data_IF_921110403208
#
_entry.id   IF_921110403208
#
_cell.length_a   1.000
_cell.length_b   1.000
_cell.length_c   1.000
_cell.angle_alpha   90.00
_cell.angle_beta   90.00
_cell.angle_gamma   90.00
#
_symmetry.space_group_name_H-M   'P 1'
#
loop_
_entity.id
_entity.type
_entity.pdbx_description
1 polymer ?
#
# COMPACT_ATOMS: atom_id res chain seq x y z
N UNK A 1 -20.94 32.06 19.87
CA UNK A 1 -19.33 31.17 19.76
C UNK A 1 -19.49 29.63 19.33
N UNK A 2 -19.44 29.03 18.31
CA UNK A 2 -18.87 28.12 17.57
C UNK A 2 -17.86 27.67 18.02
N UNK A 3 -17.67 25.95 18.73
CA UNK A 3 -16.69 25.76 18.86
C UNK A 3 -15.61 25.23 17.93
N UNK A 4 -14.93 26.37 17.49
CA UNK A 4 -13.73 26.44 16.81
C UNK A 4 -12.83 24.72 17.00
N UNK A 5 -13.64 23.82 16.96
CA UNK A 5 -12.44 22.42 16.72
C UNK A 5 -10.98 22.60 15.89
N UNK A 6 -9.97 23.29 16.42
CA UNK A 6 -8.60 22.52 15.47
C UNK A 6 -8.97 21.22 15.36
N UNK A 7 -8.63 20.98 13.93
CA UNK A 7 -8.43 19.58 13.88
C UNK A 7 -7.08 19.52 13.37
N UNK A 8 -6.86 18.21 13.84
CA UNK A 8 -5.29 17.78 13.43
C UNK A 8 -5.46 17.05 12.11
N UNK A 9 -5.00 17.56 10.96
CA UNK A 9 -5.71 17.33 9.74
C UNK A 9 -5.12 16.16 9.08
N UNK A 10 -3.79 15.43 9.24
CA UNK A 10 -3.89 14.12 9.29
C UNK A 10 -4.30 13.08 9.69
N UNK A 11 -5.10 12.98 11.49
CA UNK A 11 -5.59 13.02 11.93
C UNK A 11 -6.86 12.74 11.46
N UNK A 12 -7.36 13.65 10.49
CA UNK A 12 -8.89 13.52 9.91
C UNK A 12 -8.85 12.80 9.29
N UNK A 13 -8.34 13.13 7.81
CA UNK A 13 -7.63 12.59 6.59
C UNK A 13 -7.32 11.25 7.19
N UNK A 14 -6.47 10.80 7.73
CA UNK A 14 -6.42 9.00 8.02
C UNK A 14 -7.76 8.36 8.27
N UNK A 15 -8.24 8.95 9.38
CA UNK A 15 -9.71 8.60 9.75
C UNK A 15 -10.90 8.68 8.59
N UNK A 16 -10.66 9.79 7.59
CA UNK A 16 -11.80 9.97 5.96
C UNK A 16 -11.40 8.99 5.58
N UNK A 17 -9.89 8.78 4.95
CA UNK A 17 -9.63 7.58 4.05
C UNK A 17 -9.92 6.09 4.85
N UNK A 18 -9.82 5.74 6.29
CA UNK A 18 -10.18 4.47 6.42
C UNK A 18 -11.46 4.60 6.43
N UNK A 19 -12.22 5.49 7.11
CA UNK A 19 -13.62 5.10 7.03
C UNK A 19 -14.21 4.98 5.25
N UNK A 20 -13.54 5.59 4.37
CA UNK A 20 -14.22 5.82 2.91
C UNK A 20 -13.58 4.47 1.95
N UNK A 21 -12.51 3.65 2.93
CA UNK A 21 -12.08 2.40 2.41
C UNK A 21 -13.40 1.54 2.40
N UNK A 22 -13.22 1.61 3.94
CA UNK A 22 -13.77 0.32 4.91
C UNK A 22 -15.30 0.36 4.28
N UNK A 23 -15.95 1.86 4.13
CA UNK A 23 -17.70 1.64 3.89
C UNK A 23 -18.05 2.01 2.49
N UNK A 24 -17.01 2.13 1.59
CA UNK A 24 -17.11 2.40 -0.12
C UNK A 24 -16.10 1.56 -0.53
N UNK A 25 -15.19 1.56 -0.41
CA UNK A 25 -14.40 0.76 -1.49
C UNK A 25 -14.53 -1.14 -1.16
N UNK A 26 -14.93 -1.32 -0.42
CA UNK A 26 -14.75 -2.71 0.24
C UNK A 26 -15.80 -3.60 0.14
N UNK A 27 -17.37 -2.98 -0.46
CA UNK A 27 -18.76 -3.14 -0.51
C UNK A 27 -18.67 -3.66 -1.86
N UNK A 28 -18.12 -3.28 -2.91
CA UNK A 28 -18.64 -3.41 -4.43
C UNK A 28 -17.13 -3.97 -5.14
N UNK A 29 -16.08 -4.16 -5.33
CA UNK A 29 -15.05 -4.62 -6.06
C UNK A 29 -14.24 -5.96 -5.06
N UNK A 30 -13.77 -6.80 -6.10
CA UNK A 30 -12.83 -8.07 -5.18
C UNK A 30 -11.83 -7.42 -4.84
N UNK A 31 -11.60 -7.97 -3.29
CA UNK A 31 -10.42 -8.02 -2.55
C UNK A 31 -9.24 -8.02 -3.27
N UNK A 32 -9.25 -9.30 -4.71
CA UNK A 32 -8.09 -9.36 -5.71
C UNK A 32 -8.07 -8.31 -6.19
N UNK A 33 -8.94 -7.45 -6.72
CA UNK A 33 -8.74 -6.11 -7.32
C UNK A 33 -8.30 -4.98 -6.50
N UNK A 34 -8.48 -4.82 -5.51
CA UNK A 34 -7.88 -3.63 -4.65
C UNK A 34 -6.80 -3.67 -4.51
N UNK A 35 -6.10 -5.51 -4.52
CA UNK A 35 -5.19 -5.24 -3.91
C UNK A 35 -4.01 -4.92 -5.92
N UNK A 36 -4.37 -5.74 -6.51
CA UNK A 36 -4.19 -5.30 -7.82
C UNK A 36 -4.15 -3.78 -8.21
N UNK A 37 -5.23 -3.24 -7.81
CA UNK A 37 -5.00 -1.88 -7.82
C UNK A 37 -3.51 -0.32 -7.33
N UNK A 38 -3.91 -1.24 -5.92
CA UNK A 38 -3.24 -0.70 -4.67
C UNK A 38 -1.94 -0.70 -5.80
N UNK A 39 -1.67 -1.50 -6.06
CA UNK A 39 -0.34 -2.66 -6.79
C UNK A 39 0.52 -1.72 -7.84
N UNK A 40 -1.08 -1.47 -9.09
CA UNK A 40 -0.60 -0.56 -9.74
C UNK A 40 -0.40 0.62 -9.96
N UNK A 41 -1.27 1.67 -8.52
CA UNK A 41 -1.42 2.73 -8.66
C UNK A 41 0.44 3.17 -7.69
N UNK A 42 1.38 1.93 -8.56
CA UNK A 42 2.86 2.31 -7.66
C UNK A 42 3.50 2.79 -9.32
N UNK A 43 3.24 2.10 -10.49
CA UNK A 43 4.09 2.01 -11.43
C UNK A 43 3.42 3.34 -12.63
N UNK A 44 2.33 3.51 -12.32
CA UNK A 44 1.54 4.76 -13.14
C UNK A 44 3.35 6.12 -12.98
N UNK A 45 3.14 6.67 -14.08
CA UNK A 45 4.72 7.71 -13.98
C UNK A 45 4.06 9.24 -14.24
N UNK A 46 2.46 9.29 -14.91
CA UNK A 46 2.31 10.64 -14.86
C UNK A 46 1.49 11.74 -14.15
N UNK A 47 1.55 11.37 -12.47
CA UNK A 47 1.31 12.04 -11.75
C UNK A 47 2.27 11.97 -10.73
N UNK A 48 3.81 12.31 -10.08
CA UNK A 48 4.04 12.32 -8.74
C UNK A 48 3.59 11.44 -7.79
N UNK A 49 3.55 10.32 -7.23
CA UNK A 49 2.23 9.60 -6.00
C UNK A 49 2.65 10.13 -5.44
N UNK A 50 2.18 11.06 -4.41
CA UNK A 50 2.39 11.02 -3.10
C UNK A 50 3.12 9.91 -1.86
N UNK A 51 3.09 8.80 -2.39
CA UNK A 51 3.29 7.44 -1.82
C UNK A 51 5.09 6.92 -2.74
N UNK A 52 5.95 7.72 -3.42
CA UNK A 52 7.14 7.80 -4.16
C UNK A 52 7.78 8.86 -3.25
N UNK A 53 6.86 9.64 -2.34
CA UNK A 53 8.00 10.74 -0.92
C UNK A 53 8.04 9.88 -0.06
N UNK A 54 7.25 9.18 0.84
CA UNK A 54 7.49 8.46 1.95
C UNK A 54 8.76 7.62 1.71
N UNK A 55 8.89 6.78 1.03
CA UNK A 55 9.60 5.62 0.38
C UNK A 55 10.99 5.99 0.26
N UNK A 56 11.23 7.23 -0.73
CA UNK A 56 12.87 8.09 -0.88
C UNK A 56 13.15 9.05 0.52
N UNK A 57 11.93 9.13 1.23
CA UNK A 57 12.39 10.08 2.73
C UNK A 57 12.77 9.16 3.88
N UNK A 58 12.41 8.11 3.58
CA UNK A 58 12.73 6.75 4.40
C UNK A 58 14.11 5.96 3.91
N UNK A 59 14.84 5.95 2.42
CA UNK A 59 15.67 5.93 2.40
C UNK A 59 16.91 6.81 2.26
N UNK A 60 16.71 7.78 2.45
CA UNK A 60 17.24 9.10 2.13
C UNK A 60 17.68 9.88 3.86
N UNK A 61 16.60 9.77 4.56
CA UNK A 61 17.02 10.74 5.70
C UNK A 61 16.45 9.48 7.03
N UNK A 62 15.53 8.73 6.79
CA UNK A 62 15.38 8.19 7.76
C UNK A 62 16.18 7.62 9.07
N UNK A 63 17.14 7.42 8.56
CA UNK A 63 18.42 6.95 9.68
C UNK A 63 18.98 8.20 10.08
N UNK A 64 19.12 9.54 9.33
CA UNK A 64 19.69 10.53 9.64
C UNK A 64 18.84 11.61 10.43
N UNK A 65 17.83 11.12 10.54
CA UNK A 65 16.89 12.18 11.01
C UNK A 65 15.82 11.17 11.86
N UNK A 66 15.54 11.15 13.29
CA UNK A 66 14.21 10.15 13.37
C UNK A 66 13.15 11.03 13.57
N UNK A 67 12.61 12.15 13.58
CA UNK A 67 11.22 12.98 13.08
C UNK A 67 11.05 11.89 11.63
N UNK A 68 11.93 12.37 10.98
CA UNK A 68 11.37 11.67 9.39
C UNK A 68 11.60 10.16 9.58
N UNK A 69 12.15 9.33 10.28
CA UNK A 69 11.83 8.18 10.25
C UNK A 69 11.16 7.72 10.89
N UNK A 70 10.26 8.05 12.15
CA UNK A 70 8.74 8.05 12.94
C UNK A 70 7.77 8.23 12.32
N UNK A 71 7.82 9.26 11.62
CA UNK A 71 6.41 9.81 10.30
C UNK A 71 6.69 8.34 9.39
N UNK A 72 7.78 8.06 8.41
CA UNK A 72 8.00 6.51 7.45
C UNK A 72 7.46 5.57 8.06
N UNK A 73 7.88 5.33 9.69
CA UNK A 73 7.25 3.88 10.34
C UNK A 73 5.84 4.39 10.34
N UNK A 74 5.13 4.96 10.95
CA UNK A 74 4.06 4.93 11.04
C UNK A 74 3.07 4.87 9.90
N UNK A 75 3.07 5.60 8.52
CA UNK A 75 2.75 5.52 7.43
C UNK A 75 2.85 4.11 6.80
N UNK A 76 4.48 3.39 7.19
CA UNK A 76 4.20 2.17 6.31
C UNK A 76 3.30 0.77 7.33
N UNK A 77 3.44 1.15 9.30
CA UNK A 77 2.67 0.15 9.98
C UNK A 77 1.09 0.35 9.47
N UNK A 78 0.74 1.56 9.19
CA UNK A 78 -0.82 2.19 8.50
C UNK A 78 -1.26 1.43 7.00
N UNK A 79 -0.23 1.22 6.10
CA UNK A 79 0.02 0.61 5.02
C UNK A 79 -0.48 -1.09 5.06
N UNK A 80 0.45 -1.08 6.23
CA UNK A 80 0.21 -3.16 6.41
C UNK A 80 -1.01 -3.63 7.14
N UNK A 81 -1.67 -2.44 7.80
CA UNK A 81 -2.58 -2.82 8.97
C UNK A 81 -3.80 -2.83 7.80
N UNK A 82 -3.51 -2.12 6.95
CA UNK A 82 -4.68 -2.18 6.04
C UNK A 82 -4.54 -2.86 4.88
N UNK A 83 -3.18 -3.58 4.42
CA UNK A 83 -3.29 -4.51 3.64
C UNK A 83 -3.73 -6.53 4.08
N UNK A 84 -3.31 -6.18 5.16
CA UNK A 84 -3.92 -7.33 6.55
C UNK A 84 -5.44 -7.22 6.36
N UNK A 85 -6.35 -6.40 6.86
CA UNK A 85 -7.58 -6.01 6.59
C UNK A 85 -8.33 -6.53 5.52
N UNK A 86 -7.60 -5.86 4.40
CA UNK A 86 -7.84 -6.53 3.04
C UNK A 86 -8.19 -7.86 2.99
N UNK A 87 -6.46 -8.66 3.31
CA UNK A 87 -6.57 -9.91 3.26
C UNK A 87 -7.81 -10.70 4.03
N UNK A 88 -8.04 -10.34 5.54
CA UNK A 88 -8.75 -10.99 6.37
C UNK A 88 -10.06 -10.85 5.61
N UNK A 89 -10.69 -9.75 4.95
CA UNK A 89 -11.81 -9.60 3.87
C UNK A 89 -12.31 -10.31 3.07
N UNK A 90 -10.80 -10.43 1.91
CA UNK A 90 -10.66 -11.83 1.57
C UNK A 90 -10.87 -12.93 1.44
N UNK A 91 -10.57 -13.24 2.95
CA UNK A 91 -10.88 -14.99 2.89
C UNK A 91 -12.06 -14.75 3.65
N UNK A 92 -12.83 -13.88 4.36
CA UNK A 92 -14.10 -13.94 5.02
C UNK A 92 -15.11 -14.12 3.68
N UNK A 93 -15.13 -13.16 2.40
CA UNK A 93 -15.68 -13.49 1.15
C UNK A 93 -15.30 -14.60 0.40
N UNK A 94 -14.64 -15.39 0.77
CA UNK A 94 -14.11 -16.74 -0.11
C UNK A 94 -13.16 -16.49 -1.32
N UNK A 95 -12.81 -15.00 -1.22
CA UNK A 95 -11.60 -14.36 -2.25
C UNK A 95 -10.37 -15.29 -2.19
N UNK A 96 -10.09 -14.88 -0.97
CA UNK A 96 -8.81 -15.65 -0.75
C UNK A 96 -8.52 -17.08 0.18
N UNK A 97 -7.37 -18.11 0.07
CA UNK A 97 -7.56 -19.24 0.81
C UNK A 97 -7.69 -18.78 2.56
N UNK A 98 -8.44 -19.33 2.74
CA UNK A 98 -8.43 -19.46 4.18
C UNK A 98 -7.46 -19.84 5.04
N UNK A 99 -6.29 -21.46 4.11
CA UNK A 99 -5.05 -21.72 4.29
C UNK A 99 -3.86 -20.36 4.16
N UNK A 100 -3.83 -19.37 4.10
CA UNK A 100 -2.97 -18.25 3.94
C UNK A 100 -2.77 -17.95 5.74
N UNK A 101 -2.45 -17.49 6.19
CA UNK A 101 -1.91 -16.48 7.16
C UNK A 101 -1.56 -15.28 6.78
N UNK A 102 -2.56 -14.68 7.25
CA UNK A 102 -3.21 -13.01 6.99
C UNK A 102 -1.81 -12.04 7.15
N UNK A 103 -1.02 -11.97 7.95
CA UNK A 103 0.02 -10.94 8.68
C UNK A 103 1.29 -11.38 7.43
N UNK A 104 1.35 -12.91 7.42
CA UNK A 104 2.73 -13.19 5.90
C UNK A 104 2.16 -13.04 4.62
N UNK A 105 0.66 -12.49 4.15
CA UNK A 105 0.07 -11.98 2.93
C UNK A 105 0.23 -10.74 3.19
N UNK A 106 0.28 -9.94 4.22
CA UNK A 106 0.52 -8.53 4.42
C UNK A 106 2.07 -7.85 4.45
N UNK A 107 2.63 -8.60 4.93
CA UNK A 107 4.08 -8.41 4.94
C UNK A 107 4.67 -8.65 3.26
N UNK A 108 4.08 -9.85 2.83
CA UNK A 108 4.45 -9.99 1.33
C UNK A 108 4.14 -8.78 0.09
N UNK A 109 2.85 -8.54 0.69
CA UNK A 109 2.36 -7.32 0.15
C UNK A 109 2.88 -5.93 0.12
N UNK A 110 3.49 -5.58 1.49
CA UNK A 110 3.94 -4.49 1.74
C UNK A 110 5.51 -4.50 1.08
N UNK A 111 5.95 -5.25 0.95
CA UNK A 111 7.42 -5.86 0.55
C UNK A 111 7.28 -5.42 -0.66
N UNK A 112 6.39 -6.29 -1.64
CA UNK A 112 6.09 -5.98 -2.87
C UNK A 112 5.81 -4.45 -3.62
N UNK A 113 5.11 -3.55 -2.71
CA UNK A 113 4.71 -2.43 -2.79
C UNK A 113 6.01 -1.25 -2.52
N UNK A 114 6.62 -1.98 -1.90
CA UNK A 114 7.96 -1.17 -1.38
C UNK A 114 9.39 -1.17 -2.58
N UNK A 115 8.85 -2.23 -3.06
CA UNK A 115 9.99 -2.92 -4.07
C UNK A 115 9.87 -2.35 -5.13
N UNK A 116 8.50 -2.45 -5.95
CA UNK A 116 7.81 -1.57 -6.78
C UNK A 116 7.79 -0.38 -7.03
N UNK A 117 7.75 0.68 -5.52
CA UNK A 117 8.12 1.96 -5.94
C UNK A 117 9.46 2.28 -5.67
N UNK A 118 10.32 1.84 -5.28
CA UNK A 118 12.23 1.43 -5.75
C UNK A 118 12.69 1.68 -7.32
N UNK A 119 11.92 0.29 -7.81
CA UNK A 119 12.60 0.29 -9.03
C UNK A 119 11.26 1.09 -10.33
N UNK A 120 10.32 1.66 -10.00
CA UNK A 120 9.87 3.12 -10.99
C UNK A 120 10.76 3.87 -11.55
N UNK A 121 11.73 4.24 -10.49
CA UNK A 121 12.70 5.23 -10.39
C UNK A 121 13.74 4.62 -10.66
N UNK A 122 14.43 3.13 -10.96
CA UNK A 122 15.73 2.65 -11.18
C UNK A 122 15.46 2.21 -11.94
N UNK A 123 14.27 1.88 -12.19
CA UNK A 123 14.38 0.51 -13.91
C UNK A 123 14.47 1.69 -15.46
N UNK A 124 15.80 1.63 -15.83
CA UNK A 124 16.24 1.72 -17.31
C UNK A 124 14.93 1.06 -17.88
N UNK A 125 14.44 0.34 -18.09
CA UNK A 125 13.40 -0.30 -18.92
C UNK A 125 11.91 -0.51 -17.83
N UNK A 126 10.96 -0.31 -18.50
CA UNK A 126 9.87 -0.38 -18.26
C UNK A 126 9.05 -1.26 -18.62
N UNK A 127 9.57 -2.24 -19.84
CA UNK A 127 9.36 -3.82 -20.08
C UNK A 127 9.44 -4.52 -18.49
N UNK A 128 10.67 -4.59 -18.32
CA UNK A 128 11.12 -5.05 -16.81
C UNK A 128 10.04 -5.14 -15.65
N UNK A 129 9.63 -4.30 -15.61
CA UNK A 129 8.89 -3.32 -14.40
C UNK A 129 7.48 -3.70 -14.54
N UNK A 130 7.08 -3.85 -15.77
CA UNK A 130 5.99 -4.26 -16.01
C UNK A 130 5.63 -6.04 -15.86
N UNK A 131 6.71 -6.36 -16.48
CA UNK A 131 7.14 -7.72 -16.16
C UNK A 131 6.80 -8.52 -14.85
N UNK A 132 7.97 -8.01 -13.68
CA UNK A 132 7.81 -8.28 -12.37
C UNK A 132 6.58 -7.59 -11.37
N UNK A 133 5.80 -6.68 -12.28
CA UNK A 133 4.50 -6.83 -11.42
C UNK A 133 3.51 -7.54 -11.83
N UNK A 134 3.67 -7.95 -13.19
CA UNK A 134 3.03 -9.33 -13.62
C UNK A 134 3.51 -10.40 -13.05
N UNK A 135 4.54 -10.74 -12.74
CA UNK A 135 4.90 -12.15 -12.08
C UNK A 135 4.23 -12.08 -10.38
N UNK A 136 4.42 -10.58 -9.87
CA UNK A 136 3.85 -10.72 -8.22
C UNK A 136 2.58 -10.91 -8.27
N UNK A 137 1.51 -10.46 -9.30
CA UNK A 137 0.07 -10.17 -9.60
C UNK A 137 -0.47 -11.46 -10.14
N UNK A 138 0.10 -12.37 -11.09
CA UNK A 138 -0.06 -13.52 -11.64
C UNK A 138 1.15 -14.58 -11.25
N UNK A 139 1.77 -15.25 -10.71
CA UNK A 139 2.70 -15.72 -10.31
C UNK A 139 2.72 -16.71 -11.39
N UNK A 140 3.56 -17.22 -12.16
CA UNK A 140 3.92 -17.81 -13.12
C UNK A 140 3.83 -19.25 -12.36
N UNK A 141 3.85 -20.74 -12.48
CA UNK A 141 3.99 -21.24 -12.01
C UNK A 141 5.70 -22.05 -12.54
N UNK A 142 6.47 -22.27 -11.27
CA UNK A 142 8.28 -22.47 -11.80
C UNK A 142 7.74 -23.64 -12.43
N UNK A 143 8.81 -23.27 -13.88
CA UNK A 143 8.54 -24.50 -14.68
C UNK A 143 9.86 -25.35 -14.28
#
# INVERSE_FOLDING_TARGET
>A
MGRNKEFEINEVLDKALQLFWMQGFEKQEPVKELIRRFLESSIERDREPLGCFIVNSGVELGVLNSEVGSLVEDSYSKTEELLYHLVQTGQQRGELRASLEPEAISYYLMHAWLALRTMVKTATDQGELHYLYYDMVTPTPPR
#
